data_IF_352227114369
#
_entry.id   IF_352227114369
#
_cell.length_a   1.000
_cell.length_b   1.000
_cell.length_c   1.000
_cell.angle_alpha   90.00
_cell.angle_beta   90.00
_cell.angle_gamma   90.00
#
_symmetry.space_group_name_H-M   'P 1'
#
loop_
_entity.id
_entity.type
_entity.pdbx_description
1 polymer ?
#
# COMPACT_ATOMS: atom_id res chain seq x y z
N UNK A 1 19.70 -6.10 -12.28
CA UNK A 1 18.46 -6.94 -12.49
C UNK A 1 17.19 -6.17 -12.74
N UNK A 2 16.46 -5.65 -13.16
CA UNK A 2 14.96 -4.98 -13.43
C UNK A 2 13.99 -5.45 -11.87
N UNK A 3 14.72 -5.29 -10.68
CA UNK A 3 13.49 -5.72 -9.46
C UNK A 3 11.89 -4.75 -10.06
N UNK A 4 11.55 -3.97 -10.38
CA UNK A 4 10.39 -3.22 -10.53
C UNK A 4 9.78 -3.84 -11.60
N UNK A 5 8.67 -4.78 -11.51
CA UNK A 5 8.10 -5.86 -12.51
C UNK A 5 6.53 -5.39 -12.56
N UNK A 6 6.07 -5.01 -11.48
CA UNK A 6 5.15 -4.93 -10.89
C UNK A 6 4.25 -3.53 -11.66
N UNK A 7 2.85 -3.96 -12.26
CA UNK A 7 2.44 -2.28 -13.08
C UNK A 7 1.74 -2.15 -12.07
N UNK A 8 2.09 -0.71 -11.79
CA UNK A 8 1.01 0.54 -11.28
C UNK A 8 -0.49 0.14 -10.82
N UNK A 9 -0.77 -0.51 -11.78
CA UNK A 9 -2.61 -0.91 -12.21
C UNK A 9 -3.12 -2.11 -11.17
N UNK A 10 -2.12 -2.84 -11.27
CA UNK A 10 -1.87 -4.10 -10.55
C UNK A 10 -1.78 -4.02 -8.67
N UNK A 11 -0.98 -2.66 -8.35
CA UNK A 11 -0.48 -2.73 -7.25
C UNK A 11 -1.70 -1.86 -6.97
N UNK A 12 -2.06 -0.66 -7.54
CA UNK A 12 -3.44 -0.09 -7.27
C UNK A 12 -4.87 -0.87 -6.82
N UNK A 13 -4.92 -2.04 -7.53
CA UNK A 13 -6.48 -2.99 -7.40
C UNK A 13 -5.33 -3.59 -5.70
N UNK A 14 -4.54 -3.83 -5.59
CA UNK A 14 -4.10 -4.21 -4.39
C UNK A 14 -4.33 -3.54 -3.15
N UNK A 15 -4.16 -2.30 -3.21
CA UNK A 15 -4.50 -1.33 -2.23
C UNK A 15 -5.71 -1.09 -2.08
N UNK A 16 -6.54 -0.90 -3.26
CA UNK A 16 -7.94 -1.13 -2.90
C UNK A 16 -8.48 -2.09 -2.30
N UNK A 17 -7.83 -3.14 -2.42
CA UNK A 17 -8.58 -4.74 -1.41
C UNK A 17 -7.87 -4.37 0.03
N UNK A 18 -6.56 -4.22 -0.21
CA UNK A 18 -5.48 -3.84 1.52
C UNK A 18 -6.03 -3.12 2.92
N UNK A 19 -6.24 -1.68 2.03
CA UNK A 19 -7.16 -1.26 3.09
C UNK A 19 -7.90 -1.44 3.34
N UNK A 20 -9.37 -1.57 3.17
CA UNK A 20 -10.56 -1.87 3.62
C UNK A 20 -10.35 -3.42 4.61
N UNK A 21 -9.77 -4.56 4.06
CA UNK A 21 -8.99 -5.87 4.81
C UNK A 21 -8.58 -5.33 6.03
N UNK A 22 -7.81 -4.45 5.89
CA UNK A 22 -6.65 -4.26 7.54
C UNK A 22 -8.01 -3.83 8.31
N UNK A 23 -8.80 -2.64 7.86
CA UNK A 23 -9.97 -2.23 8.56
C UNK A 23 -10.58 -2.60 9.02
N UNK A 24 -11.14 -3.92 8.54
CA UNK A 24 -12.03 -5.26 9.16
C UNK A 24 -10.72 -6.55 9.62
N UNK A 25 -9.70 -6.39 9.51
CA UNK A 25 -8.97 -7.26 9.98
C UNK A 25 -9.12 -7.54 11.36
N UNK A 26 -9.39 -6.85 12.39
CA UNK A 26 -9.81 -7.30 13.88
C UNK A 26 -11.08 -7.96 14.11
N UNK A 27 -11.78 -7.58 13.03
CA UNK A 27 -13.22 -8.33 13.46
C UNK A 27 -13.31 -9.63 12.81
N UNK A 28 -12.33 -9.92 12.04
CA UNK A 28 -12.20 -11.27 11.18
C UNK A 28 -11.44 -12.45 12.30
N UNK A 29 -10.60 -11.57 12.64
CA UNK A 29 -9.68 -12.15 13.86
C UNK A 29 -10.24 -12.22 15.17
N UNK A 30 -11.20 -12.07 15.34
CA UNK A 30 -11.90 -11.81 16.94
C UNK A 30 -10.85 -11.19 18.15
N UNK A 31 -10.33 -9.86 17.35
CA UNK A 31 -9.50 -8.57 18.70
C UNK A 31 -10.20 -7.11 18.06
N UNK A 32 -11.24 -7.03 17.91
CA UNK A 32 -12.00 -5.79 17.61
C UNK A 32 -11.60 -4.96 18.82
N UNK A 33 -11.83 -5.96 20.20
CA UNK A 33 -12.00 -5.07 21.51
C UNK A 33 -10.79 -4.82 22.15
N UNK A 34 -9.35 -5.00 21.85
CA UNK A 34 -8.75 -5.24 22.25
C UNK A 34 -7.76 -4.00 21.89
N UNK A 35 -7.77 -3.06 21.87
CA UNK A 35 -7.19 -1.54 21.13
C UNK A 35 -5.54 -1.82 21.33
N UNK A 36 -4.73 -2.81 21.78
CA UNK A 36 -3.28 -3.45 21.16
C UNK A 36 -3.35 -3.69 19.89
N UNK A 37 -4.22 -4.75 19.75
CA UNK A 37 -4.33 -5.68 18.25
C UNK A 37 -5.27 -4.75 17.29
N UNK A 38 -6.30 -3.95 17.49
CA UNK A 38 -7.21 -3.18 16.51
C UNK A 38 -6.61 -2.22 16.22
N UNK A 39 -6.03 -1.66 17.10
CA UNK A 39 -5.08 0.22 16.41
C UNK A 39 -4.60 0.35 15.31
N UNK A 40 -3.63 -0.48 15.18
CA UNK A 40 -2.59 -0.53 14.15
C UNK A 40 -3.02 -0.73 13.07
N UNK A 41 -3.38 -2.10 12.71
CA UNK A 41 -4.22 -2.26 11.25
C UNK A 41 -5.80 -1.45 10.71
N UNK A 42 -6.17 -1.08 11.73
CA UNK A 42 -7.12 -0.09 11.36
C UNK A 42 -6.60 0.92 10.71
N UNK A 43 -5.54 1.90 11.63
CA UNK A 43 -4.86 3.16 11.24
C UNK A 43 -3.85 2.86 10.10
N UNK A 44 -3.72 1.77 9.50
CA UNK A 44 -2.40 1.53 8.74
C UNK A 44 -3.52 1.12 7.17
N UNK A 45 -5.09 0.48 7.41
CA UNK A 45 -5.47 0.51 6.44
C UNK A 45 -6.46 2.14 5.62
N UNK A 46 -7.09 2.92 6.99
CA UNK A 46 -7.50 3.80 6.51
C UNK A 46 -6.35 4.65 5.87
N UNK A 47 -5.08 5.05 6.62
CA UNK A 47 -4.19 5.91 5.87
C UNK A 47 -3.51 5.57 4.58
N UNK A 48 -3.68 3.74 4.26
CA UNK A 48 -3.81 3.33 3.02
C UNK A 48 -4.57 4.07 1.75
N UNK A 49 -5.63 3.72 2.63
CA UNK A 49 -7.07 3.79 1.68
C UNK A 49 -7.08 5.57 1.28
N UNK A 50 -6.69 6.08 2.08
CA UNK A 50 -6.11 7.87 1.93
C UNK A 50 -5.96 8.04 0.81
N UNK A 51 -4.06 7.91 0.75
CA UNK A 51 -3.14 7.82 0.15
C UNK A 51 -2.96 7.58 -1.24
N UNK A 52 -3.95 5.86 -1.64
CA UNK A 52 -4.13 5.01 -2.40
C UNK A 52 -5.03 5.87 -3.42
N UNK A 53 -5.77 6.66 -2.74
CA UNK A 53 -6.89 7.32 -3.17
C UNK A 53 -6.55 8.61 -4.45
N UNK A 54 -5.12 9.01 -3.61
CA UNK A 54 -4.54 10.38 -4.23
C UNK A 54 -3.28 10.22 -4.80
N UNK A 55 -3.23 8.65 -4.81
CA UNK A 55 -1.53 8.61 -5.90
C UNK A 55 -1.55 8.67 -7.67
N UNK A 56 -0.47 8.99 -8.00
CA UNK A 56 -0.48 9.13 -9.31
C UNK A 56 -0.69 7.82 -10.24
N UNK A 57 -1.39 7.08 -10.14
CA UNK A 57 -1.78 5.79 -10.69
C UNK A 57 -3.27 5.54 -11.26
N UNK A 58 -3.32 4.58 -12.15
CA UNK A 58 -4.90 4.44 -13.12
C UNK A 58 -5.71 4.44 -12.14
N UNK A 59 -5.97 4.00 -11.10
CA UNK A 59 -7.16 3.63 -9.97
C UNK A 59 -7.22 4.56 -9.29
N UNK A 60 -6.56 5.80 -9.08
CA UNK A 60 -7.37 6.67 -7.99
C UNK A 60 -8.00 7.87 -8.26
N UNK A 61 -8.56 8.18 -7.51
CA UNK A 61 -10.00 9.32 -7.46
C UNK A 61 -9.06 10.43 -7.85
N UNK A 62 -8.26 11.16 -7.47
CA UNK A 62 -7.19 12.02 -7.60
C UNK A 62 -5.74 11.93 -7.60
N UNK A 63 -4.59 12.16 -8.84
CA UNK A 63 -3.34 11.85 -9.09
C UNK A 63 -2.63 13.22 -8.77
N UNK A 64 -2.47 13.49 -7.37
CA UNK A 64 -1.74 14.36 -6.82
C UNK A 64 -0.21 14.08 -5.81
N UNK A 65 -0.47 12.73 -4.99
CA UNK A 65 0.94 11.83 -4.91
C UNK A 65 1.84 11.34 -5.64
N UNK A 66 2.76 11.98 -5.72
CA UNK A 66 3.61 10.80 -6.65
C UNK A 66 4.15 9.53 -6.37
N UNK A 67 3.93 8.44 -7.32
CA UNK A 67 3.93 7.08 -6.87
C UNK A 67 5.22 6.62 -5.91
N UNK A 68 6.15 7.22 -5.90
CA UNK A 68 7.60 7.28 -5.28
C UNK A 68 7.49 7.50 -4.25
N UNK A 69 6.83 8.38 -3.40
CA UNK A 69 6.07 8.51 -2.06
C UNK A 69 5.16 7.80 -1.94
N UNK A 70 4.03 7.56 -2.64
CA UNK A 70 3.06 6.44 -2.38
C UNK A 70 4.14 4.89 -1.66
N UNK A 71 4.97 4.25 -2.84
CA UNK A 71 6.03 2.79 -2.66
C UNK A 71 7.21 3.73 -1.16
N UNK A 72 7.14 4.66 -1.01
CA UNK A 72 7.89 4.76 0.47
C UNK A 72 6.78 4.57 1.91
N UNK A 73 5.86 5.48 1.70
CA UNK A 73 4.48 5.41 2.57
C UNK A 73 4.42 3.79 3.03
N UNK A 74 4.54 2.80 1.49
CA UNK A 74 3.86 1.31 2.05
C UNK A 74 5.14 0.87 2.69
N UNK A 75 5.70 0.93 2.22
CA UNK A 75 7.36 0.32 2.98
C UNK A 75 7.16 0.96 4.44
N UNK A 76 7.04 1.88 4.92
CA UNK A 76 7.05 2.58 6.01
C UNK A 76 5.90 2.00 6.74
N UNK A 77 4.81 1.87 6.03
CA UNK A 77 3.42 0.96 6.42
C UNK A 77 4.02 -0.43 7.21
N UNK A 78 4.22 -0.86 5.95
CA UNK A 78 4.41 -2.44 5.93
C UNK A 78 5.25 -2.81 7.20
N UNK A 79 6.40 -1.76 7.22
CA UNK A 79 7.25 -2.14 8.70
C UNK A 79 7.03 -1.54 9.79
N UNK A 80 6.00 -0.76 9.84
CA UNK A 80 5.53 -0.64 11.57
C UNK A 80 3.92 -1.57 11.61
N UNK A 81 3.34 -2.00 10.31
CA UNK A 81 2.27 -3.03 10.32
C UNK A 81 3.12 -4.12 11.59
N UNK A 82 3.77 -4.98 10.51
CA UNK A 82 4.70 -6.03 10.66
C UNK A 82 5.54 -5.78 12.14
N UNK A 83 6.09 -4.79 12.28
CA UNK A 83 6.56 -5.23 13.72
C UNK A 83 5.89 -4.81 14.65
N UNK A 84 4.42 -3.90 14.58
CA UNK A 84 3.93 -4.05 16.08
C UNK A 84 3.14 -4.91 16.87
N UNK A 85 2.95 -5.80 16.49
CA UNK A 85 2.66 -7.21 17.32
C UNK A 85 3.48 -7.57 18.71
N UNK A 86 4.89 -7.64 17.95
CA UNK A 86 6.34 -7.45 19.15
C UNK A 86 6.46 -5.90 19.62
N UNK A 87 6.59 -4.78 19.25
CA UNK A 87 6.66 -3.71 19.92
C UNK A 87 5.45 -3.68 20.68
N UNK A 88 4.29 -4.22 20.57
CA UNK A 88 3.07 -3.47 21.88
C UNK A 88 2.64 -5.04 22.59
N UNK A 89 3.82 -6.29 22.70
CA UNK A 89 3.84 -7.75 23.20
C UNK A 89 2.70 -8.04 23.23
N UNK A 90 1.86 -7.94 22.20
CA UNK A 90 0.92 -8.89 21.66
C UNK A 90 1.31 -10.55 20.88
N UNK A 91 2.33 -10.07 20.21
CA UNK A 91 2.73 -11.60 19.62
C UNK A 91 3.08 -12.60 20.55
N UNK A 92 3.03 -12.60 21.71
CA UNK A 92 3.16 -13.82 22.80
C UNK A 92 1.71 -14.57 22.77
N UNK A 93 0.68 -13.63 22.59
CA UNK A 93 -0.54 -14.11 22.96
C UNK A 93 -0.91 -14.74 21.69
N UNK A 94 -0.32 -15.68 20.60
CA UNK A 94 -0.32 -16.41 19.66
C UNK A 94 -0.32 -16.13 18.36
N UNK A 95 -0.33 -17.05 17.39
CA UNK A 95 -0.62 -16.59 15.99
C UNK A 95 -1.79 -15.86 14.88
N UNK A 96 -2.57 -15.55 15.49
CA UNK A 96 -3.41 -14.56 15.37
C UNK A 96 -3.30 -13.32 15.44
N UNK A 97 -2.60 -13.09 16.93
CA UNK A 97 -1.84 -11.62 16.76
C UNK A 97 -1.26 -11.14 16.18
N UNK A 98 -0.47 -12.15 15.22
CA UNK A 98 1.25 -11.49 15.10
C UNK A 98 1.10 -12.04 13.46
N UNK A 99 0.58 -12.83 13.21
CA UNK A 99 0.99 -13.78 11.83
C UNK A 99 0.34 -12.78 10.30
N UNK A 100 -1.43 -12.45 10.74
CA UNK A 100 -1.84 -11.36 9.43
C UNK A 100 -0.78 -9.86 9.50
N UNK A 101 -0.62 -9.49 10.34
CA UNK A 101 0.35 -8.29 10.15
C UNK A 101 1.87 -8.84 9.68
N UNK A 102 2.81 -9.49 10.47
CA UNK A 102 3.99 -10.23 9.11
C UNK A 102 3.33 -10.36 8.13
N UNK A 103 2.31 -10.98 7.55
CA UNK A 103 2.06 -11.40 6.06
C UNK A 103 1.96 -10.21 4.91
N UNK A 104 0.85 -9.05 5.55
CA UNK A 104 0.75 -8.28 5.24
C UNK A 104 1.65 -6.87 5.30
N UNK A 105 2.39 -6.64 6.11
CA UNK A 105 3.66 -5.89 6.49
C UNK A 105 4.84 -6.64 5.31
N UNK A 106 4.95 -8.07 4.94
CA UNK A 106 6.07 -8.00 3.76
C UNK A 106 5.70 -8.22 2.71
N UNK A 107 4.07 -8.22 2.36
CA UNK A 107 3.69 -7.91 1.45
C UNK A 107 3.49 -6.51 0.41
N UNK A 108 3.39 -5.89 1.73
CA UNK A 108 3.37 -3.95 1.64
C UNK A 108 4.89 -3.86 1.42
N UNK A 109 5.95 -4.34 1.71
CA UNK A 109 7.35 -4.12 1.77
C UNK A 109 7.73 -4.54 0.07
N UNK A 110 7.37 -5.45 0.07
CA UNK A 110 7.34 -6.40 -1.41
C UNK A 110 7.03 -5.61 -2.34
N UNK A 111 5.80 -5.35 -2.37
CA UNK A 111 5.14 -4.81 -3.64
C UNK A 111 6.44 -3.42 -3.57
N UNK A 112 6.44 -2.33 -2.57
CA UNK A 112 6.86 -0.97 -2.83
C UNK A 112 8.63 -1.28 -3.45
N UNK A 113 8.96 -2.19 -2.97
CA UNK A 113 10.61 -2.58 -4.04
C UNK A 113 10.10 -2.97 -5.07
N UNK A 114 8.91 -3.79 -5.73
CA UNK A 114 9.11 -4.85 -6.93
C UNK A 114 8.27 -3.75 -7.80
N UNK A 115 7.37 -2.54 -7.23
CA UNK A 115 6.26 -1.66 -8.43
C UNK A 115 7.05 -1.17 -9.27
N UNK A 116 7.02 -0.31 -10.27
CA UNK A 116 7.17 0.34 -11.34
C UNK A 116 6.74 1.60 -10.74
N UNK A 117 7.57 2.67 -10.92
CA UNK A 117 7.43 3.63 -10.05
C UNK A 117 6.70 4.95 -11.16
N UNK A 118 6.61 4.56 -12.93
CA UNK A 118 5.61 5.50 -13.41
C UNK A 118 4.44 4.76 -13.61
N UNK A 119 2.84 5.36 -13.86
CA UNK A 119 1.75 4.53 -14.24
C UNK A 119 1.94 3.98 -16.08
N UNK A 120 1.46 3.21 -16.04
CA UNK A 120 1.37 2.63 -17.74
C UNK A 120 0.73 3.48 -18.42
N UNK A 121 0.15 4.03 -18.62
CA UNK A 121 -0.64 5.15 -18.90
C UNK A 121 0.22 6.37 -20.21
N UNK A 122 1.20 6.66 -18.94
CA UNK A 122 2.18 7.91 -19.00
C UNK A 122 3.07 7.10 -19.89
N UNK A 123 3.30 6.26 -20.09
CA UNK A 123 4.68 4.62 -20.81
C UNK A 123 4.25 5.04 -22.38
N UNK A 124 2.33 5.71 -22.93
CA UNK A 124 2.12 4.98 -23.66
C UNK A 124 3.10 6.18 -24.43
N UNK A 125 3.45 5.83 -26.29
CA UNK A 125 3.79 6.45 -27.26
C UNK A 125 3.14 7.83 -27.55
N UNK A 126 2.40 7.58 -27.32
CA UNK A 126 1.03 8.99 -28.06
C UNK A 126 1.08 9.70 -26.60
N UNK A 127 1.08 9.77 -25.44
CA UNK A 127 1.59 10.68 -24.49
C UNK A 127 2.75 11.12 -24.89
N UNK A 128 3.93 10.93 -24.90
CA UNK A 128 5.13 11.33 -25.17
C UNK A 128 4.97 12.22 -26.79
N UNK A 129 3.96 11.50 -27.65
CA UNK A 129 4.25 12.34 -28.79
C UNK A 129 3.15 14.24 -28.46
N UNK A 130 2.18 13.85 -28.03
CA UNK A 130 1.28 14.91 -27.61
C UNK A 130 2.21 15.91 -26.51
N UNK A 131 2.72 15.44 -25.49
CA UNK A 131 3.74 16.06 -24.37
C UNK A 131 4.83 17.44 -25.33
N UNK A 132 5.09 16.38 -26.49
CA UNK A 132 6.05 17.30 -27.71
C UNK A 132 5.61 18.07 -28.14
N UNK A 133 4.50 17.82 -28.89
CA UNK A 133 3.37 18.90 -29.52
C UNK A 133 2.86 20.12 -28.47
N UNK A 134 2.66 19.95 -27.33
CA UNK A 134 2.44 21.02 -26.67
C UNK A 134 3.46 22.24 -26.28
N UNK A 135 5.33 21.49 -25.97
CA UNK A 135 5.98 22.02 -25.80
C UNK A 135 6.64 23.09 -26.99
N UNK A 136 6.19 22.95 -28.43
CA UNK A 136 6.53 23.04 -29.61
C UNK A 136 5.30 24.47 -29.59
N UNK A 137 4.98 24.67 -29.28
CA UNK A 137 3.63 25.98 -29.00
C UNK A 137 3.80 26.67 -28.09
#
# INVERSE_FOLDING_TARGET
MKLRVVPTKAHAAVDHVVGPALILAPELFGLKDDKKDSLVPRLAGATEGLYANLTDYELAAKRVLPMRLHLALDAISGLTLGAAPWVRGTAKRGKRHWLPHAIVGAMEIGLALTTKTEPGDRRKPDYRARKLLRLAH
#
